data_IF_524517731195
#
_entry.id   IF_524517731195
#
_cell.length_a   1.000
_cell.length_b   1.000
_cell.length_c   1.000
_cell.angle_alpha   90.00
_cell.angle_beta   90.00
_cell.angle_gamma   90.00
#
_symmetry.space_group_name_H-M   'P 1'
#
loop_
_entity.id
_entity.type
_entity.pdbx_description
1 polymer ?
#
# COMPACT_ATOMS: atom_id res chain seq x y z
N UNK A 1 -29.65 58.76 -4.00
CA UNK A 1 -28.44 58.60 -3.45
C UNK A 1 -28.95 57.35 -2.12
N UNK A 2 -29.47 56.16 -2.43
CA UNK A 2 -29.51 55.23 -1.32
C UNK A 2 -30.38 53.84 -2.24
N UNK A 3 -29.49 53.28 -3.31
CA UNK A 3 -29.64 51.75 -3.75
C UNK A 3 -28.40 50.71 -3.05
N UNK A 4 -27.39 51.06 -2.53
CA UNK A 4 -26.11 50.34 -2.42
C UNK A 4 -25.85 49.37 -1.33
N UNK A 5 -26.77 49.51 -0.27
CA UNK A 5 -26.77 48.71 0.96
C UNK A 5 -27.40 46.95 0.58
N UNK A 6 -28.48 47.45 -0.02
CA UNK A 6 -29.11 45.82 -0.27
C UNK A 6 -28.65 44.90 -0.90
N UNK A 7 -27.64 45.15 -2.13
CA UNK A 7 -27.16 44.82 -3.12
C UNK A 7 -25.18 44.40 -2.96
N UNK A 8 -24.90 44.87 -1.49
CA UNK A 8 -24.07 44.53 -0.75
C UNK A 8 -24.20 43.33 0.10
N UNK A 9 -25.48 43.35 1.00
CA UNK A 9 -26.01 42.55 1.96
C UNK A 9 -26.43 41.02 1.02
N UNK A 10 -26.86 41.27 -0.06
CA UNK A 10 -27.21 39.85 -0.88
C UNK A 10 -25.71 39.16 -1.61
N UNK A 11 -24.96 40.42 -2.01
CA UNK A 11 -23.48 39.71 -2.19
C UNK A 11 -22.39 38.87 -1.16
N UNK A 12 -23.08 39.54 -0.11
CA UNK A 12 -22.06 39.01 1.03
C UNK A 12 -23.12 37.46 1.78
N UNK A 13 -24.29 37.00 1.16
CA UNK A 13 -25.19 36.47 1.74
C UNK A 13 -25.06 34.75 0.72
N UNK A 14 -25.11 35.30 -0.41
CA UNK A 14 -24.46 34.51 -1.30
C UNK A 14 -22.68 33.91 -1.79
N UNK A 15 -22.45 34.65 -0.99
CA UNK A 15 -20.94 34.13 -0.74
C UNK A 15 -20.62 33.38 0.56
N UNK A 16 -21.82 33.77 1.53
CA UNK A 16 -21.73 32.42 2.66
C UNK A 16 -22.21 31.21 1.86
N UNK A 17 -23.54 31.21 0.98
CA UNK A 17 -24.35 30.34 0.42
C UNK A 17 -22.86 29.35 -0.49
N UNK A 18 -22.12 29.94 -1.06
CA UNK A 18 -21.15 29.45 -1.95
C UNK A 18 -19.40 28.90 -1.39
N UNK A 19 -19.31 29.70 -0.07
CA UNK A 19 -18.70 29.29 1.05
C UNK A 19 -19.13 27.38 0.89
N UNK A 20 -18.31 27.11 0.61
CA UNK A 20 -18.16 24.90 0.59
C UNK A 20 -18.20 24.96 1.98
N UNK A 21 -19.63 24.51 2.37
CA UNK A 21 -19.60 23.65 3.65
C UNK A 21 -18.50 22.92 3.66
N UNK A 22 -17.38 22.78 4.10
CA UNK A 22 -16.10 22.40 4.16
C UNK A 22 -17.14 21.26 5.13
N UNK A 23 -17.98 20.22 5.07
CA UNK A 23 -18.64 19.05 5.59
C UNK A 23 -17.24 18.72 5.36
N UNK A 24 -16.75 17.93 6.64
CA UNK A 24 -15.71 17.25 7.13
C UNK A 24 -16.18 16.24 5.87
N UNK A 25 -15.47 15.64 4.92
CA UNK A 25 -15.82 14.60 4.51
C UNK A 25 -15.52 13.63 5.50
N UNK A 26 -16.48 12.68 6.05
CA UNK A 26 -16.05 11.35 6.63
C UNK A 26 -15.73 10.54 5.53
N UNK A 27 -14.03 10.64 4.91
CA UNK A 27 -13.11 9.75 3.89
C UNK A 27 -13.82 8.13 4.56
N UNK A 28 -14.78 8.37 4.52
CA UNK A 28 -15.06 6.43 4.71
C UNK A 28 -14.48 5.65 3.68
N UNK A 29 -12.93 5.41 4.11
CA UNK A 29 -12.41 4.30 3.83
C UNK A 29 -12.82 2.89 3.88
N UNK A 30 -12.87 2.12 2.91
CA UNK A 30 -13.44 1.04 2.30
C UNK A 30 -12.79 -0.09 2.05
N UNK A 31 -12.71 -1.50 2.18
CA UNK A 31 -12.51 -2.64 1.94
C UNK A 31 -12.58 -2.75 -0.16
N UNK A 32 -11.27 -2.54 -1.05
CA UNK A 32 -11.78 -2.87 -2.27
C UNK A 32 -10.91 -4.63 -2.81
N UNK A 33 -11.82 -5.38 -1.74
CA UNK A 33 -11.30 -6.41 -2.48
C UNK A 33 -12.31 -7.54 -3.06
N UNK A 34 -12.49 -8.29 -4.14
CA UNK A 34 -13.14 -8.79 -4.41
C UNK A 34 -13.21 -10.47 -4.52
N UNK A 35 -14.29 -11.29 -3.97
CA UNK A 35 -13.98 -12.65 -3.54
C UNK A 35 -13.89 -13.11 -5.58
N UNK A 36 -12.62 -14.25 -5.42
CA UNK A 36 -12.29 -14.48 -6.60
C UNK A 36 -11.22 -13.62 -7.34
N UNK A 37 -10.91 -12.52 -7.06
CA UNK A 37 -10.30 -12.06 -7.56
C UNK A 37 -8.31 -12.60 -7.33
N UNK A 38 -7.89 -12.70 -8.45
CA UNK A 38 -6.46 -13.48 -8.93
C UNK A 38 -5.75 -11.65 -8.91
N UNK A 39 -4.07 -12.09 -8.26
CA UNK A 39 -2.84 -11.67 -8.48
C UNK A 39 -2.11 -12.33 -9.28
N UNK A 40 -1.30 -12.07 -10.11
CA UNK A 40 -0.11 -12.63 -9.87
C UNK A 40 1.38 -11.58 -9.79
N UNK A 41 2.16 -12.04 -9.04
CA UNK A 41 3.33 -11.40 -9.04
C UNK A 41 4.54 -11.87 -10.04
N UNK A 42 5.95 -11.04 -10.51
CA UNK A 42 6.28 -11.86 -10.92
C UNK A 42 7.90 -11.28 -10.43
N UNK A 43 8.68 -11.92 -10.02
CA UNK A 43 10.03 -11.58 -10.04
C UNK A 43 10.94 -10.76 -11.12
N UNK A 44 11.18 -9.85 -10.88
CA UNK A 44 11.62 -9.10 -12.24
C UNK A 44 13.63 -9.08 -12.36
N UNK A 45 13.77 -8.72 -11.10
CA UNK A 45 15.47 -8.41 -10.96
C UNK A 45 15.86 -9.51 -9.42
N UNK A 46 17.29 -9.98 -9.18
CA UNK A 46 17.84 -10.26 -8.29
C UNK A 46 19.12 -10.37 -8.57
N UNK A 47 20.18 -8.98 -7.93
CA UNK A 47 21.18 -9.03 -8.41
C UNK A 47 21.97 -9.68 -6.80
N UNK A 48 22.34 -10.70 -6.98
CA UNK A 48 23.33 -11.27 -5.86
C UNK A 48 24.51 -10.85 -5.37
N UNK A 49 25.02 -9.96 -6.38
CA UNK A 49 26.34 -9.23 -5.40
C UNK A 49 25.82 -8.20 -4.98
N UNK A 50 24.76 -7.04 -5.29
CA UNK A 50 24.25 -5.77 -4.76
C UNK A 50 23.34 -6.14 -3.55
N UNK A 51 22.44 -7.50 -3.50
CA UNK A 51 21.86 -8.20 -2.54
C UNK A 51 22.69 -8.68 -1.43
N UNK A 52 23.88 -9.80 -1.46
CA UNK A 52 24.80 -9.80 -0.61
C UNK A 52 25.51 -8.48 -0.21
N UNK A 53 25.73 -7.56 -0.91
CA UNK A 53 26.33 -6.12 -0.23
C UNK A 53 25.41 -5.79 0.96
N UNK A 54 23.84 -6.00 0.69
CA UNK A 54 22.96 -4.95 0.97
C UNK A 54 22.85 -6.01 2.35
N UNK A 55 22.32 -7.17 2.83
CA UNK A 55 21.80 -8.12 3.13
C UNK A 55 22.60 -9.32 4.04
N UNK A 56 24.10 -9.55 3.02
CA UNK A 56 24.98 -9.69 3.46
C UNK A 56 24.29 -11.95 2.93
N UNK A 57 25.68 -12.55 3.37
CA UNK A 57 25.22 -13.70 2.83
C UNK A 57 24.33 -14.58 2.99
N UNK A 58 23.23 -14.20 3.54
CA UNK A 58 21.74 -15.05 3.93
C UNK A 58 20.70 -14.00 3.11
N UNK A 59 21.05 -13.06 2.70
CA UNK A 59 20.30 -12.54 1.42
C UNK A 59 19.09 -13.40 1.35
N UNK A 60 19.09 -14.48 0.57
CA UNK A 60 18.18 -15.09 -0.28
C UNK A 60 17.23 -15.45 1.33
N UNK A 61 17.87 -15.72 2.68
CA UNK A 61 16.57 -16.35 3.66
C UNK A 61 15.61 -14.77 4.11
N UNK A 62 16.53 -13.92 3.72
CA UNK A 62 16.10 -12.34 3.84
C UNK A 62 14.69 -12.05 3.01
N UNK A 63 15.00 -12.64 1.49
CA UNK A 63 13.60 -12.25 0.41
C UNK A 63 12.71 -13.29 0.68
N UNK A 64 12.99 -14.39 1.19
CA UNK A 64 12.55 -15.71 1.26
C UNK A 64 11.09 -15.66 2.55
N UNK A 65 12.00 -14.90 3.99
CA UNK A 65 11.11 -14.34 4.86
C UNK A 65 10.49 -13.05 4.58
N UNK A 66 10.42 -12.42 4.17
CA UNK A 66 10.08 -11.19 3.52
C UNK A 66 8.56 -11.12 2.52
N UNK A 67 8.71 -11.86 1.58
CA UNK A 67 7.43 -12.33 0.53
C UNK A 67 7.55 -13.80 0.07
N UNK A 68 7.90 -14.43 0.88
CA UNK A 68 7.70 -16.10 0.82
C UNK A 68 8.48 -16.89 0.09
N UNK A 69 8.49 -18.05 -0.01
CA UNK A 69 9.73 -19.30 -0.42
C UNK A 69 9.78 -18.85 -1.90
N UNK A 70 10.89 -19.02 -2.47
CA UNK A 70 11.54 -18.53 -3.86
C UNK A 70 11.37 -17.25 -4.48
N UNK A 71 10.74 -16.67 -3.57
CA UNK A 71 10.93 -14.78 -3.68
C UNK A 71 12.61 -14.27 -4.40
N UNK A 72 13.54 -15.06 -4.34
CA UNK A 72 14.97 -14.87 -4.60
C UNK A 72 15.00 -15.58 -5.96
N UNK A 73 14.01 -16.37 -6.91
CA UNK A 73 14.49 -16.62 -8.09
C UNK A 73 13.63 -15.72 -9.13
N UNK A 74 14.95 -15.35 -9.88
CA UNK A 74 14.35 -14.14 -11.27
C UNK A 74 13.78 -14.83 -12.08
N UNK A 75 12.12 -14.38 -12.67
CA UNK A 75 11.16 -15.18 -13.65
C UNK A 75 10.23 -16.06 -12.60
N UNK A 76 10.57 -16.34 -11.15
CA UNK A 76 9.42 -16.48 -10.21
C UNK A 76 8.36 -16.01 -10.07
N UNK A 77 6.97 -16.31 -10.31
CA UNK A 77 5.90 -15.96 -10.32
C UNK A 77 5.56 -16.50 -8.61
N UNK A 78 4.42 -15.54 -7.77
CA UNK A 78 3.49 -15.98 -7.32
C UNK A 78 2.10 -15.46 -7.58
N UNK A 79 1.00 -16.58 -6.99
CA UNK A 79 -0.23 -16.46 -7.21
C UNK A 79 -1.06 -16.18 -6.00
N UNK A 80 -2.13 -15.33 -5.64
CA UNK A 80 -3.20 -15.33 -4.78
C UNK A 80 -4.51 -15.02 -4.92
N UNK A 81 -5.35 -15.54 -4.34
CA UNK A 81 -6.47 -15.62 -4.97
C UNK A 81 -7.69 -15.35 -3.70
N UNK A 82 -8.29 -13.97 -3.37
CA UNK A 82 -9.01 -13.63 -2.46
C UNK A 82 -10.14 -14.89 -2.73
N UNK A 83 -10.23 -15.08 -1.59
CA UNK A 83 -11.57 -16.60 -1.38
C UNK A 83 -12.75 -15.78 -0.19
N UNK A 84 -12.33 -14.85 0.27
CA UNK A 84 -13.51 -14.34 1.12
C UNK A 84 -13.40 -12.56 1.52
N UNK A 85 -14.35 -11.82 1.50
CA UNK A 85 -14.40 -10.81 2.05
C UNK A 85 -15.27 -10.25 2.70
N UNK A 86 -14.47 -10.22 4.29
CA UNK A 86 -16.09 -9.40 5.55
C UNK A 86 -15.51 -7.64 5.83
N UNK A 87 -16.19 -7.41 5.25
CA UNK A 87 -16.60 -6.01 5.43
C UNK A 87 -17.44 -5.48 6.79
N UNK A 88 -16.97 -4.67 7.35
CA UNK A 88 -17.73 -4.12 8.79
C UNK A 88 -17.30 -4.81 10.03
N UNK A 89 -16.58 -5.35 10.21
CA UNK A 89 -15.82 -6.48 11.38
C UNK A 89 -14.99 -5.47 12.35
N UNK A 90 -15.13 -5.55 13.73
CA UNK A 90 -14.68 -5.21 14.52
C UNK A 90 -13.50 -5.66 15.07
N UNK A 91 -12.22 -5.56 14.95
CA UNK A 91 -11.22 -6.34 15.45
C UNK A 91 -10.68 -6.00 16.38
N UNK A 92 -10.23 -6.82 17.84
CA UNK A 92 -9.76 -6.86 18.41
C UNK A 92 -7.95 -6.99 18.14
N UNK A 93 -6.95 -6.29 18.31
CA UNK A 93 -5.44 -6.87 18.08
C UNK A 93 -4.37 -6.74 18.79
N UNK A 94 -4.85 -7.20 20.08
CA UNK A 94 -4.37 -7.43 21.85
C UNK A 94 -3.76 -6.06 22.18
N UNK A 95 -3.46 -6.12 22.89
CA UNK A 95 -2.57 -5.03 23.43
C UNK A 95 -3.41 -3.58 24.43
N UNK A 96 -4.95 -4.39 24.46
CA UNK A 96 -5.74 -3.21 25.28
C UNK A 96 -6.47 -1.83 24.92
N UNK A 97 -6.52 -2.09 23.67
CA UNK A 97 -7.21 -0.60 22.98
C UNK A 97 -8.50 -0.76 22.27
N UNK A 98 -9.24 -2.01 22.73
CA UNK A 98 -10.07 -1.89 22.45
C UNK A 98 -10.34 -2.76 21.37
N UNK A 99 -11.65 -2.08 20.44
CA UNK A 99 -12.19 -2.92 18.81
C UNK A 99 -11.78 -1.66 17.75
N UNK A 100 -11.63 -2.30 16.60
CA UNK A 100 -11.24 -1.08 15.48
C UNK A 100 -11.93 -1.70 14.43
N UNK A 101 -12.93 -0.87 13.83
CA UNK A 101 -13.34 -1.08 12.46
C UNK A 101 -12.49 -1.95 11.54
N UNK A 102 -12.49 -2.69 10.75
CA UNK A 102 -12.02 -3.21 10.14
C UNK A 102 -12.45 -4.70 9.31
N UNK A 103 -11.98 -5.03 7.98
CA UNK A 103 -12.04 -6.19 7.04
C UNK A 103 -11.76 -7.00 7.65
N UNK A 104 -11.80 -8.13 6.91
CA UNK A 104 -11.07 -9.56 6.71
C UNK A 104 -10.85 -9.49 5.49
N UNK A 105 -9.54 -9.48 4.77
CA UNK A 105 -9.61 -10.47 3.57
C UNK A 105 -8.92 -11.69 3.49
N UNK A 106 -10.09 -12.99 3.05
CA UNK A 106 -9.48 -14.02 3.05
C UNK A 106 -8.38 -14.45 2.24
N UNK A 107 -7.48 -15.09 1.47
CA UNK A 107 -6.22 -15.57 1.15
C UNK A 107 -5.91 -16.89 0.35
N UNK A 108 -5.70 -17.51 -0.52
CA UNK A 108 -5.18 -18.65 -0.81
C UNK A 108 -4.11 -18.17 -1.68
N UNK A 109 -2.60 -18.95 -1.13
CA UNK A 109 -1.43 -18.13 -2.02
C UNK A 109 -0.88 -19.02 -2.59
N UNK A 110 0.01 -19.30 -3.62
CA UNK A 110 0.95 -20.24 -3.92
C UNK A 110 2.28 -19.52 -3.57
N UNK A 111 3.83 -20.16 -3.27
CA UNK A 111 4.74 -20.19 -3.20
C UNK A 111 5.31 -19.29 -4.97
N UNK A 112 6.42 -18.95 -4.31
CA UNK A 112 7.07 -18.10 -5.83
C UNK A 112 7.56 -19.09 -6.43
N UNK A 113 7.30 -19.95 -7.91
CA UNK A 113 7.52 -20.87 -8.36
C UNK A 113 7.98 -20.48 -10.13
N UNK A 114 8.85 -20.89 -10.55
CA UNK A 114 9.04 -20.38 -11.98
C UNK A 114 8.34 -21.50 -13.37
N UNK A 115 7.38 -22.18 -12.35
CA UNK A 115 6.98 -23.37 -13.34
C UNK A 115 4.77 -23.48 -13.37
N UNK A 116 4.26 -23.96 -14.03
CA UNK A 116 2.75 -24.09 -13.47
C UNK A 116 2.97 -24.23 -11.93
N UNK A 117 1.83 -23.22 -11.70
CA UNK A 117 1.46 -23.55 -10.44
C UNK A 117 0.75 -24.92 -9.85
N UNK A 118 0.55 -25.56 -9.08
CA UNK A 118 -0.25 -26.33 -8.12
C UNK A 118 -1.40 -26.41 -7.83
N UNK A 119 -2.03 -27.52 -7.80
CA UNK A 119 -3.68 -27.24 -7.93
C UNK A 119 -4.48 -26.66 -7.12
N UNK A 120 -3.65 -26.82 -5.91
CA UNK A 120 -3.40 -26.67 -4.13
C UNK A 120 -2.52 -25.59 -3.56
N UNK A 121 -3.48 -24.16 -3.06
CA UNK A 121 -2.53 -23.50 -2.35
C UNK A 121 -1.38 -23.81 -1.39
N UNK A 122 -0.47 -23.35 -1.34
CA UNK A 122 1.03 -23.70 -0.38
C UNK A 122 -0.05 -22.85 1.06
N UNK A 123 -0.37 -21.91 0.81
CA UNK A 123 -0.82 -21.29 1.89
C UNK A 123 -2.87 -20.89 2.24
N UNK A 124 -3.33 -22.10 2.60
CA UNK A 124 -4.78 -21.96 2.81
C UNK A 124 -5.24 -20.54 3.77
N UNK A 125 -6.58 -20.02 3.41
CA UNK A 125 -7.57 -19.18 4.25
C UNK A 125 -6.34 -18.19 4.90
N UNK A 126 -5.13 -17.18 4.16
CA UNK A 126 -4.67 -16.91 5.24
C UNK A 126 -5.34 -15.00 5.02
N UNK A 127 -5.75 -15.00 6.33
CA UNK A 127 -6.45 -13.42 6.84
C UNK A 127 -5.55 -12.62 6.85
N UNK A 128 -5.95 -11.19 6.04
CA UNK A 128 -5.16 -10.00 5.77
C UNK A 128 -6.20 -9.27 6.44
N UNK A 129 -5.82 -8.78 7.67
CA UNK A 129 -6.62 -7.54 8.72
C UNK A 129 -6.29 -6.28 7.78
N UNK A 130 -7.25 -5.28 7.41
CA UNK A 130 -7.46 -3.89 7.38
C UNK A 130 -7.73 -3.29 7.63
N UNK A 131 -7.25 -2.28 9.04
CA UNK A 131 -7.79 -1.34 9.65
C UNK A 131 -8.50 -0.11 8.70
N UNK A 132 -9.66 0.45 8.43
CA UNK A 132 -10.09 0.91 7.98
C UNK A 132 -9.84 2.79 8.15
N UNK A 133 -9.78 2.62 9.97
CA UNK A 133 -9.20 3.78 9.98
C UNK A 133 -7.64 4.24 10.15
N UNK A 134 -6.81 5.17 9.63
CA UNK A 134 -5.63 5.27 9.61
C UNK A 134 -5.26 6.37 11.21
N UNK A 135 -5.59 6.37 11.91
CA UNK A 135 -5.94 6.65 13.85
C UNK A 135 -6.09 5.69 14.14
N UNK A 136 -6.33 4.71 13.52
CA UNK A 136 -6.56 3.56 14.58
C UNK A 136 -4.85 2.72 14.54
N UNK A 137 -5.05 2.56 12.72
CA UNK A 137 -3.36 1.98 12.71
C UNK A 137 -2.25 2.77 13.39
N UNK A 138 -2.01 4.01 13.72
CA UNK A 138 -1.45 5.19 14.23
C UNK A 138 -1.64 4.50 16.00
N UNK A 139 -2.40 4.49 16.24
CA UNK A 139 -2.76 4.04 18.29
C UNK A 139 -2.51 2.59 18.20
N UNK A 140 -2.24 2.08 16.93
CA UNK A 140 -1.89 0.04 17.41
C UNK A 140 -0.38 0.45 17.02
N UNK A 141 -0.16 1.14 15.72
CA UNK A 141 1.68 0.99 15.95
C UNK A 141 2.53 1.69 16.96
N UNK A 142 1.56 2.88 17.70
CA UNK A 142 2.40 3.65 18.77
C UNK A 142 2.43 2.40 20.25
N UNK A 143 1.07 1.95 20.24
CA UNK A 143 1.40 0.90 21.60
C UNK A 143 2.39 -0.30 21.05
N UNK A 144 2.42 -1.25 20.25
CA UNK A 144 2.89 -2.30 19.70
C UNK A 144 4.48 -1.60 19.93
N UNK A 145 4.74 -0.64 19.48
CA UNK A 145 5.96 -0.39 19.40
C UNK A 145 6.91 0.39 21.02
N UNK A 146 5.54 1.45 21.58
CA UNK A 146 6.10 1.41 23.14
C UNK A 146 6.19 0.17 23.98
N UNK A 147 5.47 -1.31 23.49
CA UNK A 147 5.39 -2.31 24.60
C UNK A 147 6.86 -2.92 23.27
N UNK A 148 7.21 -3.06 22.75
CA UNK A 148 8.29 -3.56 22.29
C UNK A 148 9.53 -2.57 22.94
N UNK A 149 9.71 -1.78 22.39
CA UNK A 149 10.32 -1.04 22.94
C UNK A 149 10.87 -0.71 24.85
N UNK A 150 9.96 -0.87 25.48
CA UNK A 150 10.07 -1.68 26.78
C UNK A 150 11.52 -2.63 27.45
N UNK A 151 11.41 -2.91 26.00
CA UNK A 151 13.10 -4.30 26.02
C UNK A 151 14.14 -3.42 25.08
N UNK A 152 13.92 -2.25 24.19
CA UNK A 152 15.05 -1.68 23.23
C UNK A 152 15.17 -0.49 23.19
N UNK A 153 16.72 -0.14 24.04
CA UNK A 153 17.15 1.35 24.51
C UNK A 153 16.90 1.89 22.35
N UNK A 154 16.37 3.21 22.76
CA UNK A 154 16.82 4.07 21.52
C UNK A 154 15.20 4.67 20.75
N UNK A 155 14.44 3.66 21.31
CA UNK A 155 12.82 4.13 20.64
C UNK A 155 12.29 5.02 21.54
N UNK A 156 11.76 5.98 20.47
CA UNK A 156 10.83 7.57 20.84
C UNK A 156 9.40 7.00 20.34
N UNK A 157 8.72 6.52 21.08
CA UNK A 157 6.99 6.25 20.91
C UNK A 157 6.15 7.80 20.37
N UNK A 158 6.63 8.84 19.58
CA UNK A 158 5.97 9.81 19.30
C UNK A 158 5.64 9.65 18.17
N UNK A 159 4.29 10.05 17.78
CA UNK A 159 3.31 10.39 16.64
C UNK A 159 3.44 9.98 15.46
N UNK A 160 4.29 8.74 15.08
CA UNK A 160 4.36 7.96 13.95
C UNK A 160 3.07 6.64 13.59
N UNK A 161 2.96 6.79 13.01
CA UNK A 161 1.75 5.70 12.60
C UNK A 161 2.24 4.24 11.69
N UNK A 162 3.60 4.79 11.06
CA UNK A 162 4.28 3.32 10.71
C UNK A 162 5.72 3.69 10.09
N UNK A 163 6.48 3.01 11.03
CA UNK A 163 7.81 2.94 11.30
C UNK A 163 8.84 1.66 10.05
N UNK A 164 7.95 0.78 9.84
CA UNK A 164 8.41 -0.02 8.71
C UNK A 164 6.68 -0.65 8.85
N UNK A 165 6.76 -1.37 6.99
CA UNK A 165 5.68 -1.36 6.78
C UNK A 165 5.41 -3.19 6.78
N UNK A 166 4.79 -3.18 8.35
CA UNK A 166 4.60 -4.90 8.53
C UNK A 166 3.98 -4.92 7.20
N UNK A 167 5.00 -5.95 6.81
CA UNK A 167 3.99 -6.84 5.45
C UNK A 167 2.31 -7.17 5.83
N UNK A 168 2.13 -6.61 7.28
CA UNK A 168 0.78 -7.82 7.43
C UNK A 168 -0.25 -6.56 7.32
N UNK A 169 -0.07 -5.32 7.25
CA UNK A 169 -0.80 -4.32 7.03
C UNK A 169 -1.14 -3.39 5.66
N UNK A 170 0.25 -3.91 4.89
CA UNK A 170 0.60 -3.30 3.89
C UNK A 170 0.60 -3.82 2.88
N UNK A 171 0.09 -5.24 2.62
CA UNK A 171 -0.02 -6.04 1.98
C UNK A 171 -1.76 -5.92 1.17
N UNK A 172 -2.43 -5.31 1.57
CA UNK A 172 -3.70 -4.59 1.17
C UNK A 172 -4.28 -3.16 1.85
N UNK A 173 -4.24 -2.07 1.21
CA UNK A 173 -4.89 -0.86 1.79
C UNK A 173 -6.53 -1.16 1.73
N UNK A 174 -6.92 -0.34 3.15
CA UNK A 174 -8.32 0.41 2.42
C UNK A 174 -8.43 1.52 0.79
N UNK A 175 -9.40 1.71 0.28
CA UNK A 175 -9.91 2.51 -0.71
C UNK A 175 -10.31 4.40 -0.47
N UNK A 176 -10.21 4.70 -0.84
CA UNK A 176 -8.52 5.53 -1.94
C UNK A 176 -7.62 5.16 -1.36
N UNK A 177 -6.90 4.60 -1.90
CA UNK A 177 -5.29 4.23 -1.35
C UNK A 177 -4.59 5.20 -1.22
N UNK A 178 -4.25 5.95 -2.23
CA UNK A 178 -3.62 7.29 -2.16
C UNK A 178 -4.30 8.07 -1.29
N UNK A 179 -5.14 8.47 -1.03
CA UNK A 179 -5.83 8.86 0.41
C UNK A 179 -5.76 8.34 1.23
N UNK A 180 -5.71 7.48 1.59
CA UNK A 180 -5.28 6.95 3.08
C UNK A 180 -4.24 6.71 3.22
N UNK A 181 -2.76 6.32 2.47
CA UNK A 181 -1.61 6.76 2.77
C UNK A 181 -1.15 7.80 2.78
N UNK A 182 -1.80 8.79 2.21
CA UNK A 182 -1.17 10.52 2.72
C UNK A 182 -2.01 10.88 4.06
N UNK A 183 -3.44 10.17 4.68
CA UNK A 183 -3.66 10.36 6.09
C UNK A 183 -2.75 9.57 7.23
N UNK A 184 -1.84 8.88 6.60
CA UNK A 184 -0.78 8.03 7.36
C UNK A 184 0.19 8.87 7.90
N UNK A 185 0.69 9.01 9.33
CA UNK A 185 1.61 9.31 10.01
C UNK A 185 3.12 8.98 9.53
N UNK A 186 3.70 9.21 8.70
CA UNK A 186 5.58 7.95 8.55
C UNK A 186 6.70 8.79 9.65
N UNK A 187 7.42 7.72 10.01
CA UNK A 187 8.78 7.94 10.29
C UNK A 187 9.62 8.68 9.47
N UNK A 188 10.52 9.80 10.00
CA UNK A 188 11.84 9.71 9.74
C UNK A 188 12.29 8.99 8.44
N UNK A 189 12.39 9.67 7.14
CA UNK A 189 13.19 8.17 6.10
C UNK A 189 12.41 7.97 5.27
N UNK A 190 10.75 7.78 5.86
CA UNK A 190 9.82 7.49 5.19
C UNK A 190 9.01 8.29 3.93
N UNK A 191 8.70 7.94 3.00
CA UNK A 191 7.94 9.10 2.08
C UNK A 191 6.84 8.63 1.60
N UNK A 192 5.73 9.57 0.69
CA UNK A 192 4.33 8.56 0.34
C UNK A 192 4.74 9.75 -0.68
N UNK A 193 4.18 9.13 -2.49
CA UNK A 193 4.17 9.52 -3.41
C UNK A 193 3.09 9.24 -4.20
N UNK A 194 1.70 9.29 -3.64
CA UNK A 194 0.43 8.51 -3.92
C UNK A 194 0.47 7.35 -3.83
N UNK A 195 0.39 7.07 -4.88
CA UNK A 195 -0.16 4.98 -4.75
C UNK A 195 1.56 4.56 -3.92
N UNK A 196 2.67 5.29 -3.85
CA UNK A 196 4.43 4.82 -3.65
C UNK A 196 4.22 5.31 -1.90
N UNK A 197 5.03 4.17 -1.37
CA UNK A 197 5.63 3.98 -0.47
C UNK A 197 7.27 4.16 -0.58
N UNK A 198 7.88 4.97 -0.37
CA UNK A 198 9.72 4.54 -0.47
C UNK A 198 10.05 5.08 1.17
N UNK A 199 10.93 3.88 1.33
CA UNK A 199 12.34 4.22 2.59
C UNK A 199 13.56 4.44 2.14
N UNK A 200 14.18 5.32 2.68
CA UNK A 200 15.54 5.77 2.27
C UNK A 200 16.26 5.43 3.69
N UNK A 201 17.38 4.22 3.82
CA UNK A 201 17.74 3.54 5.01
C UNK A 201 19.59 3.55 4.33
N UNK A 202 20.09 3.78 5.89
CA UNK A 202 21.27 4.11 6.18
C UNK A 202 21.70 2.62 6.49
N UNK A 203 23.23 2.39 6.14
CA UNK A 203 23.80 1.16 6.40
C UNK A 203 23.80 1.22 7.96
N UNK A 204 23.42 0.04 8.78
CA UNK A 204 23.27 -0.15 10.09
C UNK A 204 21.53 -0.19 10.40
N UNK A 205 20.83 0.69 9.73
CA UNK A 205 19.36 0.44 9.88
C UNK A 205 18.90 -0.82 10.22
N UNK A 206 17.97 -1.33 11.27
CA UNK A 206 17.33 -2.65 11.48
C UNK A 206 16.24 -2.67 11.66
N UNK A 207 15.37 -3.34 10.71
CA UNK A 207 13.73 -2.84 10.88
C UNK A 207 13.24 -3.60 12.28
N UNK A 208 12.15 -3.69 12.89
CA UNK A 208 11.09 -3.86 13.64
C UNK A 208 11.07 -5.47 14.35
N UNK A 209 11.50 -6.30 12.96
CA UNK A 209 11.39 -7.68 12.98
C UNK A 209 12.81 -8.42 12.64
N UNK A 210 13.69 -7.45 13.23
CA UNK A 210 15.20 -7.55 12.83
C UNK A 210 16.30 -7.90 11.87
N UNK A 211 15.78 -7.65 10.68
CA UNK A 211 16.43 -7.24 9.19
C UNK A 211 17.15 -6.30 9.02
N UNK A 212 18.54 -6.42 9.11
CA UNK A 212 19.58 -5.11 9.18
C UNK A 212 20.13 -5.33 8.17
N UNK A 213 20.16 -3.67 7.24
CA UNK A 213 20.72 -3.74 5.99
C UNK A 213 22.04 -3.19 6.66
N UNK A 214 22.92 -3.44 5.53
CA UNK A 214 24.75 -3.54 5.62
C UNK A 214 24.96 -2.39 4.45
N UNK A 215 24.41 -1.84 3.61
CA UNK A 215 24.50 -0.74 3.15
C UNK A 215 23.46 0.22 3.04
N UNK A 216 23.60 1.56 2.62
CA UNK A 216 22.92 2.67 2.22
C UNK A 216 21.79 2.13 0.80
N UNK A 217 20.49 2.37 0.93
CA UNK A 217 19.89 1.98 -0.43
C UNK A 217 18.18 2.66 -0.11
N UNK A 218 17.70 2.04 -1.10
CA UNK A 218 16.15 2.76 -0.80
C UNK A 218 15.17 1.82 -1.34
N UNK A 219 14.21 1.06 -0.51
CA UNK A 219 12.73 0.33 -1.02
C UNK A 219 11.41 1.06 -1.24
N UNK A 220 11.11 0.95 -2.23
CA UNK A 220 9.67 1.06 -2.54
C UNK A 220 8.80 0.45 -2.89
N UNK A 221 7.77 0.61 -2.09
CA UNK A 221 6.60 -0.17 -2.56
C UNK A 221 5.13 0.55 -3.59
N UNK A 222 4.86 -0.55 -3.94
CA UNK A 222 3.29 -0.30 -5.27
C UNK A 222 2.47 -0.89 -4.80
N UNK A 223 1.52 0.48 -4.54
CA UNK A 223 0.20 -0.10 -4.37
C UNK A 223 -1.15 -0.19 -6.03
N UNK A 224 -2.02 -0.80 -6.07
CA UNK A 224 -3.25 -0.84 -6.69
C UNK A 224 -4.15 0.55 -6.38
N UNK A 225 -4.68 1.54 -7.00
CA UNK A 225 -5.11 2.74 -6.24
C UNK A 225 -7.08 1.96 -6.99
N UNK A 226 -7.07 0.80 -7.00
CA UNK A 226 -8.33 0.43 -7.58
C UNK A 226 -9.19 -0.34 -6.49
N UNK A 227 -7.98 -1.21 -6.01
CA UNK A 227 -8.24 -2.13 -5.10
C UNK A 227 -7.11 -2.04 -3.73
N UNK A 228 -6.48 -1.15 -3.53
CA UNK A 228 -5.35 -1.03 -2.72
C UNK A 228 -4.73 -2.16 -2.39
N UNK A 229 -4.40 -2.84 -3.20
CA UNK A 229 -3.44 -3.94 -3.35
C UNK A 229 -2.12 -4.21 -3.46
N UNK A 230 -0.91 -4.51 -3.06
CA UNK A 230 -0.12 -4.49 -2.99
C UNK A 230 0.64 -5.47 -4.34
N UNK A 231 0.64 -4.80 -4.89
CA UNK A 231 1.41 -4.99 -6.57
C UNK A 231 2.77 -5.15 -7.11
N UNK A 232 3.81 -4.12 -5.97
CA UNK A 232 5.24 -4.60 -6.38
C UNK A 232 6.29 -3.72 -5.59
N UNK A 233 7.04 -4.29 -5.79
CA UNK A 233 8.59 -3.78 -4.24
C UNK A 233 9.60 -3.50 -5.20
N UNK A 234 10.24 -2.72 -5.00
CA UNK A 234 12.23 -2.35 -5.58
C UNK A 234 12.82 -2.03 -4.54
N UNK A 235 14.03 -2.45 -4.33
CA UNK A 235 15.26 -2.15 -3.55
C UNK A 235 16.63 -1.73 -4.64
N UNK A 236 16.53 -0.29 -4.55
CA UNK A 236 17.95 -0.15 -4.66
C UNK A 236 19.47 0.06 -3.69
N UNK A 237 20.35 0.16 -4.73
CA UNK A 237 21.54 0.50 -3.58
C UNK A 237 21.93 2.02 -3.85
N UNK A 238 22.87 2.34 -3.14
CA UNK A 238 23.39 3.19 -2.94
C UNK A 238 23.90 4.34 -4.25
N UNK A 239 23.65 3.81 -5.20
CA UNK A 239 24.26 4.14 -6.59
C UNK A 239 22.75 4.23 -7.16
N UNK A 240 21.44 3.52 -6.63
CA UNK A 240 20.28 3.62 -7.53
C UNK A 240 20.26 2.88 -8.75
N UNK A 241 21.19 1.91 -8.88
CA UNK A 241 20.81 0.34 -9.64
C UNK A 241 19.71 -0.63 -8.65
N UNK A 242 18.70 -0.82 -9.51
CA UNK A 242 17.58 -1.94 -8.86
C UNK A 242 18.84 -3.63 -8.79
N UNK A 243 18.67 -3.67 -7.51
CA UNK A 243 19.46 -4.98 -6.82
C UNK A 243 18.00 -6.02 -6.69
N UNK A 244 16.66 -5.89 -6.49
CA UNK A 244 16.26 -6.37 -6.30
C UNK A 244 14.69 -5.73 -6.97
N UNK A 245 13.58 -6.36 -7.42
CA UNK A 245 12.06 -6.15 -7.59
C UNK A 245 11.35 -7.32 -7.94
N UNK A 246 10.15 -6.77 -7.47
CA UNK A 246 8.96 -7.55 -8.02
C UNK A 246 7.91 -6.72 -8.39
N UNK A 247 6.91 -7.31 -9.52
CA UNK A 247 5.98 -6.37 -9.91
C UNK A 247 4.75 -7.23 -10.66
N UNK A 248 3.15 -6.63 -10.88
CA UNK A 248 2.36 -7.43 -11.57
C UNK A 248 2.37 -8.19 -12.74
N UNK A 249 2.40 -9.50 -12.82
CA UNK A 249 2.33 -10.20 -13.98
C UNK A 249 1.13 -9.85 -14.71
N UNK A 250 1.22 -8.92 -15.57
CA UNK A 250 0.33 -8.57 -16.59
C UNK A 250 0.33 -9.42 -17.68
N UNK A 251 1.15 -10.33 -17.94
CA UNK A 251 0.73 -11.66 -19.05
C UNK A 251 0.04 -12.37 -18.38
N UNK A 252 -0.37 -12.95 -17.40
CA UNK A 252 -0.55 -13.78 -17.05
C UNK A 252 -2.23 -13.20 -16.44
N UNK A 253 -2.78 -11.67 -16.84
CA UNK A 253 -4.24 -11.46 -17.75
C UNK A 253 -4.90 -12.03 -19.37
N UNK A 254 -5.80 -13.31 -18.37
CA UNK A 254 -6.42 -13.86 -19.29
C UNK A 254 -7.08 -12.84 -20.48
N UNK A 255 -7.06 -12.89 -21.93
CA UNK A 255 -7.48 -12.48 -22.65
C UNK A 255 -9.44 -12.31 -22.42
N UNK A 256 -9.63 -11.51 -21.92
CA UNK A 256 -10.82 -10.95 -21.40
C UNK A 256 -11.31 -10.20 -20.46
N UNK A 257 -10.39 -9.74 -20.14
CA UNK A 257 -9.96 -8.55 -18.48
C UNK A 257 -9.82 -7.19 -19.01
N UNK A 258 -9.14 -7.49 -20.63
CA UNK A 258 -8.61 -6.07 -20.66
C UNK A 258 -9.19 -4.52 -21.06
N UNK A 259 -11.04 -5.32 -21.22
CA UNK A 259 -11.98 -4.44 -21.51
C UNK A 259 -12.40 -3.55 -20.20
N UNK A 260 -11.50 -3.26 -18.91
CA UNK A 260 -12.33 -2.77 -17.60
C UNK A 260 -11.03 -1.57 -17.94
N UNK A 261 -9.45 -1.95 -17.84
CA UNK A 261 -8.21 -1.25 -17.40
C UNK A 261 -8.43 0.01 -19.24
N UNK A 262 -8.72 -0.75 -20.38
CA UNK A 262 -8.67 0.20 -21.84
C UNK A 262 -10.25 0.66 -21.60
N UNK A 263 -11.09 0.47 -20.95
CA UNK A 263 -12.50 1.40 -20.57
C UNK A 263 -12.14 2.85 -20.05
N UNK A 264 -11.56 2.68 -19.16
CA UNK A 264 -11.04 3.34 -18.03
C UNK A 264 -10.16 4.65 -18.92
N UNK A 265 -9.17 4.50 -19.46
CA UNK A 265 -8.44 5.48 -20.11
C UNK A 265 -9.04 5.85 -21.79
N UNK A 266 -10.10 4.94 -22.45
CA UNK A 266 -10.80 5.49 -22.97
C UNK A 266 -11.88 6.94 -23.29
N UNK A 267 -12.23 6.33 -21.42
CA UNK A 267 -13.38 7.94 -21.24
C UNK A 267 -12.80 9.23 -20.81
N UNK A 268 -11.20 8.64 -20.30
CA UNK A 268 -10.40 9.92 -19.94
C UNK A 268 -9.77 10.89 -21.51
N UNK A 269 -9.75 10.03 -22.33
CA UNK A 269 -9.09 10.36 -23.81
C UNK A 269 -10.84 11.08 -24.51
N UNK A 270 -11.50 10.64 -24.63
CA UNK A 270 -12.82 11.02 -24.58
C UNK A 270 -13.43 12.40 -24.46
N UNK A 271 -13.36 12.59 -23.06
CA UNK A 271 -13.40 14.20 -22.05
C UNK A 271 -12.84 14.99 -22.35
N UNK A 272 -11.67 14.79 -23.09
CA UNK A 272 -10.15 15.01 -23.05
C UNK A 272 -10.77 16.14 -24.31
N UNK A 273 -11.26 14.85 -25.44
CA UNK A 273 -11.29 15.59 -26.72
C UNK A 273 -12.51 16.63 -27.16
N UNK A 274 -13.80 16.03 -25.88
CA UNK A 274 -15.01 16.73 -26.18
C UNK A 274 -14.43 17.96 -24.93
N UNK A 275 -13.93 18.75 -23.83
CA UNK A 275 -12.94 19.94 -23.98
C UNK A 275 -12.60 20.69 -24.60
N UNK A 276 -11.96 19.95 -25.18
CA UNK A 276 -11.03 20.73 -26.26
C UNK A 276 -12.25 21.34 -27.52
N UNK A 277 -13.10 20.53 -27.89
CA UNK A 277 -13.94 20.85 -29.01
C UNK A 277 -14.86 22.21 -28.61
N UNK A 278 -15.00 21.65 -27.22
CA UNK A 278 -15.93 22.84 -26.61
C UNK A 278 -15.46 24.35 -26.28
N UNK A 279 -13.87 24.21 -26.26
CA UNK A 279 -13.53 25.57 -25.47
C UNK A 279 -12.65 26.44 -27.49
N UNK A 280 -13.28 25.47 -28.61
CA UNK A 280 -12.52 25.96 -29.95
C UNK A 280 -13.91 26.87 -30.69
N UNK A 281 -15.24 26.38 -29.66
CA UNK A 281 -16.47 27.52 -30.56
C UNK A 281 -16.73 28.39 -29.44
#
# INVERSE_FOLDING_TARGET
MRKKPILFGLLVFSLILMSPLTLAQDTEYSCAASEGGTKYLKVDTVDETGLEEMFGSNWATVLENSFGSGADEVGARQKSTVTDVKSDIEVDLGLGLGKFPACNITTDAWNWETGEFSEEPDLKDFVVTVLLDPDDLTEYTQTLTAILALGIPGYSAQNVSMHNPAVQFLGQLPVPADEYLAALVWEEGWNVDGLKVSHEHEAGYTSLFGTTYQADGKETWEFDGQFGAFIGYTLEDADGNVIYAYSLDVSALIPGYELTFVMGSMMAGILGVIYVFKRRH
#
